data_IF_554923631420
#
_entry.id   IF_554923631420
#
_cell.length_a   1.000
_cell.length_b   1.000
_cell.length_c   1.000
_cell.angle_alpha   90.00
_cell.angle_beta   90.00
_cell.angle_gamma   90.00
#
_symmetry.space_group_name_H-M   'P 1'
#
loop_
_entity.id
_entity.type
_entity.pdbx_description
1 polymer ?
#
# COMPACT_ATOMS: atom_id res chain seq x y z
N UNK A 1 -27.32 -74.97 59.32
CA UNK A 1 -26.91 -74.46 57.97
C UNK A 1 -26.88 -74.07 57.27
N UNK A 2 -27.37 -72.85 57.09
CA UNK A 2 -28.22 -71.75 55.96
C UNK A 2 -27.43 -71.36 55.20
N UNK A 3 -27.30 -71.62 54.13
CA UNK A 3 -26.77 -70.81 52.61
C UNK A 3 -27.42 -69.60 52.29
N UNK A 4 -26.86 -68.61 52.65
CA UNK A 4 -27.58 -67.38 51.86
C UNK A 4 -27.15 -67.07 50.35
N UNK A 5 -27.88 -67.59 49.13
CA UNK A 5 -27.29 -66.88 48.14
C UNK A 5 -27.27 -65.82 47.54
N UNK A 6 -26.64 -64.92 47.03
CA UNK A 6 -26.31 -63.44 46.87
C UNK A 6 -26.63 -63.18 45.52
N UNK A 7 -27.67 -62.48 44.84
CA UNK A 7 -28.40 -62.24 44.16
C UNK A 7 -27.12 -60.92 43.56
N UNK A 8 -26.60 -60.91 42.25
CA UNK A 8 -25.74 -59.67 41.94
C UNK A 8 -26.65 -59.29 40.51
N UNK A 9 -27.40 -57.99 41.14
CA UNK A 9 -27.86 -57.32 39.70
C UNK A 9 -26.88 -56.21 39.03
N UNK A 10 -26.76 -56.49 37.73
CA UNK A 10 -26.21 -55.95 36.80
C UNK A 10 -26.95 -55.12 35.72
N UNK A 11 -26.03 -53.54 36.31
CA UNK A 11 -26.59 -51.96 35.72
C UNK A 11 -26.38 -52.17 34.30
N UNK A 12 -27.01 -52.10 33.30
CA UNK A 12 -26.38 -51.96 32.08
C UNK A 12 -26.41 -50.55 31.61
N UNK A 13 -25.28 -49.35 31.53
CA UNK A 13 -24.99 -48.07 31.62
C UNK A 13 -25.22 -48.10 29.99
N UNK A 14 -26.32 -47.28 29.10
CA UNK A 14 -26.37 -47.30 28.08
C UNK A 14 -25.65 -45.62 27.85
N UNK A 15 -24.95 -45.82 26.78
CA UNK A 15 -23.83 -44.74 26.21
C UNK A 15 -24.59 -44.70 25.47
N UNK A 16 -24.83 -43.14 25.41
CA UNK A 16 -25.90 -42.31 23.92
C UNK A 16 -24.50 -41.66 23.49
N UNK A 17 -23.99 -42.13 22.33
CA UNK A 17 -23.59 -41.35 21.54
C UNK A 17 -24.07 -40.27 20.49
N UNK A 18 -24.12 -39.02 21.39
CA UNK A 18 -24.43 -37.62 20.75
C UNK A 18 -23.48 -37.61 19.80
N UNK A 19 -24.00 -37.90 18.49
CA UNK A 19 -23.60 -36.84 17.20
C UNK A 19 -23.84 -35.90 17.03
N UNK A 20 -22.13 -35.33 17.35
CA UNK A 20 -22.11 -34.15 17.28
C UNK A 20 -22.02 -33.19 15.71
N UNK A 21 -22.88 -32.75 15.58
CA UNK A 21 -23.26 -32.11 14.04
C UNK A 21 -21.97 -31.43 13.46
N UNK A 22 -21.25 -31.10 12.95
CA UNK A 22 -20.01 -30.19 13.04
C UNK A 22 -20.59 -29.46 12.05
N UNK A 23 -20.96 -27.72 12.57
CA UNK A 23 -21.50 -26.87 11.72
C UNK A 23 -20.81 -27.08 10.52
N UNK A 24 -21.63 -27.35 9.41
CA UNK A 24 -20.76 -27.62 7.64
C UNK A 24 -20.35 -26.44 7.32
N UNK A 25 -19.10 -25.73 7.03
CA UNK A 25 -18.19 -24.37 6.48
C UNK A 25 -19.46 -24.55 5.70
N UNK A 26 -20.37 -23.39 5.11
CA UNK A 26 -20.61 -23.01 4.35
C UNK A 26 -19.74 -22.47 3.02
N UNK A 27 -19.82 -23.20 2.11
CA UNK A 27 -18.77 -23.33 0.62
C UNK A 27 -19.40 -22.02 0.40
N UNK A 28 -18.12 -21.31 0.19
CA UNK A 28 -17.95 -19.98 -0.65
C UNK A 28 -18.41 -19.84 -1.64
N UNK A 29 -19.40 -18.65 -1.34
CA UNK A 29 -19.99 -18.33 -3.06
C UNK A 29 -19.10 -18.22 -3.69
N UNK A 30 -19.01 -18.07 -5.02
CA UNK A 30 -18.19 -17.91 -5.99
C UNK A 30 -19.39 -17.19 -6.86
N UNK A 31 -18.99 -16.23 -7.55
CA UNK A 31 -19.83 -15.34 -8.37
C UNK A 31 -18.94 -14.78 -9.61
N UNK A 32 -19.27 -15.16 -10.61
CA UNK A 32 -18.51 -14.50 -11.81
C UNK A 32 -18.98 -13.39 -12.53
N UNK A 33 -18.37 -12.26 -12.84
CA UNK A 33 -19.52 -11.04 -13.24
C UNK A 33 -18.90 -10.64 -14.53
N UNK A 34 -19.23 -10.15 -15.67
CA UNK A 34 -18.69 -9.40 -17.16
C UNK A 34 -19.01 -8.49 -17.33
N UNK A 35 -19.81 -7.66 -16.45
CA UNK A 35 -20.68 -6.24 -16.60
C UNK A 35 -19.97 -5.35 -15.31
N UNK A 36 -20.11 -3.61 -15.38
CA UNK A 36 -20.20 -3.01 -14.31
C UNK A 36 -21.14 -3.10 -13.20
N UNK A 37 -23.01 -3.71 -13.81
CA UNK A 37 -24.06 -3.39 -13.16
C UNK A 37 -23.98 -4.99 -12.11
N UNK A 38 -23.22 -6.08 -13.19
CA UNK A 38 -23.12 -7.32 -12.34
C UNK A 38 -22.08 -6.99 -11.04
N UNK A 39 -21.19 -6.28 -11.54
CA UNK A 39 -20.12 -6.12 -10.07
C UNK A 39 -20.34 -5.50 -9.68
N UNK A 40 -21.47 -3.94 -9.46
CA UNK A 40 -21.96 -3.22 -8.52
C UNK A 40 -22.78 -4.01 -7.58
N UNK A 41 -23.38 -5.03 -8.44
CA UNK A 41 -24.52 -5.59 -7.61
C UNK A 41 -23.85 -7.01 -6.75
N UNK A 42 -22.38 -7.84 -7.31
CA UNK A 42 -21.97 -8.45 -6.35
C UNK A 42 -21.51 -7.87 -5.47
N UNK A 43 -20.53 -6.78 -5.32
CA UNK A 43 -20.16 -6.11 -3.78
C UNK A 43 -21.34 -5.71 -3.11
N UNK A 44 -22.19 -5.18 -3.36
CA UNK A 44 -23.36 -4.90 -2.68
C UNK A 44 -24.13 -6.20 -1.96
N UNK A 45 -23.88 -7.36 -2.62
CA UNK A 45 -24.74 -8.39 -1.80
C UNK A 45 -23.30 -9.66 -1.48
N UNK A 46 -22.25 -9.41 -1.52
CA UNK A 46 -21.20 -9.93 -1.40
C UNK A 46 -21.48 -10.88 0.99
N UNK A 47 -21.24 -11.35 0.66
CA UNK A 47 -21.37 -11.61 2.43
C UNK A 47 -19.99 -12.50 2.84
N UNK A 48 -19.57 -12.95 3.96
CA UNK A 48 -18.30 -13.57 4.28
C UNK A 48 -17.92 -14.56 3.71
N UNK A 49 -16.79 -14.93 2.90
CA UNK A 49 -16.62 -16.17 2.08
C UNK A 49 -16.86 -15.63 0.93
N UNK A 50 -17.29 -15.01 0.26
CA UNK A 50 -18.11 -14.69 -1.21
C UNK A 50 -16.77 -14.44 -1.88
N UNK A 51 -16.34 -15.39 -3.11
CA UNK A 51 -15.73 -15.11 -4.17
C UNK A 51 -16.38 -14.29 -5.75
N UNK A 52 -15.82 -12.98 -5.65
CA UNK A 52 -16.32 -12.51 -6.83
C UNK A 52 -15.01 -12.28 -7.77
N UNK A 53 -15.18 -13.10 -9.19
CA UNK A 53 -14.48 -13.10 -10.07
C UNK A 53 -15.07 -12.21 -11.03
N UNK A 54 -13.83 -11.45 -11.64
CA UNK A 54 -14.37 -10.43 -12.91
C UNK A 54 -13.51 -10.92 -13.96
N UNK A 55 -14.51 -10.75 -15.30
CA UNK A 55 -14.06 -11.43 -16.47
C UNK A 55 -12.79 -10.20 -17.08
N UNK A 56 -12.24 -10.67 -17.70
CA UNK A 56 -11.21 -9.97 -18.78
C UNK A 56 -12.06 -9.08 -19.31
N UNK A 57 -11.66 -7.84 -19.71
CA UNK A 57 -12.41 -6.33 -20.09
C UNK A 57 -11.98 -5.04 -19.44
N UNK A 58 -12.74 -4.27 -20.25
CA UNK A 58 -12.69 -2.79 -19.79
C UNK A 58 -14.52 -2.75 -19.08
N UNK A 59 -14.32 -2.17 -18.20
CA UNK A 59 -15.53 -1.75 -17.28
C UNK A 59 -16.07 -0.47 -17.06
N UNK A 60 -17.03 0.15 -17.42
CA UNK A 60 -17.08 1.56 -17.49
C UNK A 60 -18.17 1.77 -16.06
N UNK A 61 -17.93 1.75 -14.84
CA UNK A 61 -19.42 1.97 -13.99
C UNK A 61 -19.32 3.58 -14.28
N UNK A 62 -20.90 4.14 -14.03
CA UNK A 62 -21.16 5.13 -14.32
C UNK A 62 -21.66 6.00 -12.77
N UNK A 63 -21.22 5.22 -11.76
CA UNK A 63 -21.27 5.72 -10.46
C UNK A 63 -20.41 5.01 -9.30
N UNK A 64 -19.57 5.43 -8.47
CA UNK A 64 -18.71 4.57 -7.34
C UNK A 64 -19.17 3.06 -7.29
N UNK A 65 -17.95 2.21 -7.62
CA UNK A 65 -18.01 0.80 -7.12
C UNK A 65 -18.16 1.13 -5.58
N UNK A 66 -18.52 0.49 -4.70
CA UNK A 66 -18.59 0.50 -3.46
C UNK A 66 -19.37 -0.51 -2.79
N UNK A 67 -18.68 -1.12 -1.44
CA UNK A 67 -19.46 -1.91 -0.41
C UNK A 67 -18.89 -1.71 0.59
N UNK A 68 -19.73 -2.02 1.82
CA UNK A 68 -19.90 -1.56 3.04
C UNK A 68 -20.43 -3.02 4.33
N UNK A 69 -19.95 -4.22 2.97
CA UNK A 69 -19.97 -5.91 3.37
C UNK A 69 -18.77 -6.09 4.16
N UNK A 70 -18.72 -6.56 5.57
CA UNK A 70 -17.70 -7.34 6.21
C UNK A 70 -17.52 -8.46 5.68
N UNK A 71 -16.21 -9.27 5.62
CA UNK A 71 -15.88 -10.66 5.75
C UNK A 71 -15.57 -10.99 6.79
N UNK A 72 -14.92 -11.85 7.35
CA UNK A 72 -14.07 -12.20 8.61
C UNK A 72 -12.57 -12.67 8.66
N UNK A 73 -11.97 -12.33 9.74
CA UNK A 73 -10.60 -13.17 9.14
C UNK A 73 -10.78 -14.36 8.90
N UNK A 74 -11.64 -15.72 9.11
CA UNK A 74 -11.85 -17.05 8.51
C UNK A 74 -12.32 -17.06 7.35
N UNK A 75 -12.92 -16.02 6.95
CA UNK A 75 -13.78 -16.12 5.77
C UNK A 75 -13.82 -14.60 5.08
N UNK A 76 -12.59 -14.50 4.29
CA UNK A 76 -12.88 -12.77 3.64
C UNK A 76 -13.24 -12.87 2.45
N UNK A 77 -13.55 -12.04 2.17
CA UNK A 77 -14.56 -11.46 0.65
C UNK A 77 -13.45 -10.94 0.13
N UNK A 78 -13.33 -11.72 -1.66
CA UNK A 78 -12.26 -11.93 -2.56
C UNK A 78 -12.69 -11.19 -3.59
N UNK A 79 -12.14 -10.17 -4.23
CA UNK A 79 -12.69 -9.52 -5.20
C UNK A 79 -11.12 -9.73 -6.32
N UNK A 80 -11.17 -10.40 -7.44
CA UNK A 80 -10.08 -10.50 -7.99
C UNK A 80 -10.70 -10.71 -9.58
N UNK A 81 -9.92 -11.06 -10.74
CA UNK A 81 -9.41 -11.16 -11.90
C UNK A 81 -9.89 -12.62 -11.86
N UNK A 82 -10.83 -13.29 -12.95
CA UNK A 82 -11.23 -14.81 -13.88
C UNK A 82 -10.18 -15.14 -13.99
N UNK A 83 -9.02 -15.88 -12.88
CA UNK A 83 -8.26 -16.56 -13.77
C UNK A 83 -6.92 -15.49 -13.97
N UNK A 84 -6.24 -16.02 -15.19
CA UNK A 84 -5.24 -14.68 -15.23
C UNK A 84 -5.47 -13.76 -16.33
N UNK A 85 -7.02 -13.76 -16.52
CA UNK A 85 -7.56 -12.35 -17.54
C UNK A 85 -7.10 -10.50 -16.69
N UNK A 86 -7.29 -10.34 -17.96
CA UNK A 86 -7.03 -8.74 -17.74
C UNK A 86 -7.86 -8.34 -17.62
N UNK A 87 -8.12 -7.41 -16.36
CA UNK A 87 -9.34 -6.42 -15.63
C UNK A 87 -9.03 -5.45 -15.73
N UNK A 88 -9.75 -4.33 -16.10
CA UNK A 88 -9.40 -2.86 -16.20
C UNK A 88 -11.34 -2.19 -15.69
N UNK A 89 -11.15 -1.54 -14.71
CA UNK A 89 -12.02 -0.59 -14.07
C UNK A 89 -11.77 0.73 -14.30
N UNK A 90 -12.43 1.14 -15.87
CA UNK A 90 -12.02 3.06 -15.89
C UNK A 90 -13.26 3.77 -15.68
N UNK A 91 -12.61 4.67 -14.93
CA UNK A 91 -13.75 5.86 -14.50
C UNK A 91 -14.28 6.77 -15.55
N UNK A 92 -13.84 6.86 -16.80
CA UNK A 92 -13.95 7.70 -17.33
C UNK A 92 -15.28 8.34 -17.46
N UNK A 93 -16.05 7.41 -17.37
CA UNK A 93 -17.91 7.99 -17.09
C UNK A 93 -18.26 8.14 -15.86
N UNK A 94 -17.59 8.25 -14.82
CA UNK A 94 -18.15 8.67 -13.33
C UNK A 94 -18.23 9.94 -13.69
N UNK A 95 -18.96 10.66 -12.47
CA UNK A 95 -18.97 11.74 -12.41
C UNK A 95 -17.75 12.56 -11.38
N UNK A 96 -17.47 13.88 -11.99
CA UNK A 96 -16.63 14.90 -11.38
C UNK A 96 -16.44 14.32 -9.82
N UNK A 97 -15.57 13.77 -9.40
CA UNK A 97 -15.23 13.98 -8.07
C UNK A 97 -15.78 12.57 -7.47
N UNK A 98 -16.40 11.48 -8.10
CA UNK A 98 -16.66 10.48 -7.59
C UNK A 98 -15.52 9.51 -7.69
N UNK A 99 -14.96 8.43 -6.96
CA UNK A 99 -13.83 7.28 -7.14
C UNK A 99 -14.57 5.90 -7.90
N UNK A 100 -13.62 5.38 -8.26
CA UNK A 100 -13.76 4.39 -9.32
C UNK A 100 -14.41 3.11 -7.87
N UNK A 101 -13.49 2.79 -6.89
CA UNK A 101 -13.75 1.84 -5.92
C UNK A 101 -13.47 2.41 -4.66
N UNK A 102 -15.03 2.55 -3.56
CA UNK A 102 -14.90 2.82 -2.15
C UNK A 102 -15.02 1.54 -1.25
N UNK A 103 -13.91 0.90 -0.44
CA UNK A 103 -14.25 -0.13 0.21
C UNK A 103 -14.24 0.70 1.73
N UNK A 104 -15.54 0.44 2.76
CA UNK A 104 -15.67 1.13 4.27
C UNK A 104 -16.18 -0.54 4.70
N UNK A 105 -15.35 -1.21 4.60
CA UNK A 105 -15.46 -2.69 5.02
C UNK A 105 -13.87 -3.50 5.77
N UNK A 106 -14.30 -4.69 6.52
CA UNK A 106 -13.53 -5.43 6.51
C UNK A 106 -13.21 -6.81 6.39
N UNK A 107 -11.71 -7.25 6.09
CA UNK A 107 -11.12 -8.38 5.55
C UNK A 107 -11.72 -8.75 4.40
N UNK A 108 -11.19 -8.36 3.64
CA UNK A 108 -11.24 -7.89 2.01
C UNK A 108 -10.10 -8.37 1.82
N UNK A 109 -9.66 -9.19 0.08
CA UNK A 109 -9.00 -9.56 -0.59
C UNK A 109 -9.43 -9.06 -1.97
N UNK A 110 -8.42 -8.00 -2.29
CA UNK A 110 -8.39 -7.65 -4.03
C UNK A 110 -7.71 -7.88 -4.61
N UNK A 111 -7.51 -8.02 -5.60
CA UNK A 111 -6.23 -8.35 -6.65
C UNK A 111 -6.24 -8.63 -8.12
N UNK A 112 -5.61 -8.13 -8.80
CA UNK A 112 -5.16 -8.32 -10.07
C UNK A 112 -6.22 -7.23 -10.79
N UNK A 113 -6.46 -6.19 -10.43
CA UNK A 113 -7.10 -5.41 -11.06
C UNK A 113 -6.66 -4.90 -11.43
N UNK A 114 -6.99 -4.00 -12.39
CA UNK A 114 -6.51 -2.18 -12.76
C UNK A 114 -7.48 -0.91 -12.58
N UNK A 115 -7.34 -0.07 -12.03
CA UNK A 115 -8.32 0.85 -12.37
C UNK A 115 -7.59 2.10 -12.42
N UNK A 116 -8.40 2.87 -13.32
CA UNK A 116 -7.77 3.70 -14.36
C UNK A 116 -8.55 4.50 -14.38
N UNK A 117 -8.30 6.20 -14.93
CA UNK A 117 -8.91 7.23 -15.30
C UNK A 117 -10.16 7.76 -14.24
N UNK A 118 -9.65 7.66 -13.11
CA UNK A 118 -10.38 7.99 -12.03
C UNK A 118 -10.66 9.66 -12.16
N UNK A 119 -11.86 10.22 -11.70
CA UNK A 119 -11.83 11.64 -12.03
C UNK A 119 -11.35 12.10 -10.54
N UNK A 120 -11.19 11.46 -9.23
CA UNK A 120 -10.80 11.93 -8.07
C UNK A 120 -10.00 11.02 -8.01
N UNK A 121 -9.59 10.11 -6.46
CA UNK A 121 -8.92 9.07 -5.96
C UNK A 121 -9.57 7.46 -6.76
N UNK A 122 -8.46 7.33 -7.11
CA UNK A 122 -8.47 5.88 -8.23
C UNK A 122 -9.48 4.46 -6.90
N UNK A 123 -8.61 4.69 -5.89
CA UNK A 123 -8.87 3.27 -4.88
C UNK A 123 -9.25 3.98 -3.05
N UNK A 124 -10.14 4.08 -2.52
CA UNK A 124 -10.13 4.31 -1.50
C UNK A 124 -10.92 3.57 -0.29
N UNK A 125 -9.82 3.01 0.46
CA UNK A 125 -10.39 2.43 1.73
C UNK A 125 -10.27 3.09 3.06
N UNK A 126 -11.69 3.22 3.61
CA UNK A 126 -12.05 4.26 4.31
C UNK A 126 -12.19 3.36 5.64
N UNK A 127 -11.92 3.66 6.75
CA UNK A 127 -11.59 2.82 7.99
C UNK A 127 -11.98 1.43 7.95
N UNK A 128 -11.28 1.06 6.86
CA UNK A 128 -10.99 -0.69 6.78
C UNK A 128 -9.68 -1.54 7.46
N UNK A 129 -10.78 -2.41 8.31
CA UNK A 129 -9.73 -3.44 8.86
C UNK A 129 -9.12 -4.87 8.00
N UNK A 130 -8.23 -5.30 8.43
CA UNK A 130 -7.90 -6.49 7.84
C UNK A 130 -7.65 -6.84 6.27
N UNK A 131 -7.54 -5.81 5.38
CA UNK A 131 -7.64 -6.02 3.67
C UNK A 131 -6.28 -6.44 3.63
N UNK A 132 -6.22 -7.09 2.45
CA UNK A 132 -4.79 -7.65 1.45
C UNK A 132 -5.19 -6.56 0.13
N UNK A 133 -4.54 -5.98 -0.40
CA UNK A 133 -4.49 -5.11 -1.80
C UNK A 133 -3.16 -5.96 -2.49
N UNK A 134 -3.44 -6.69 -3.61
CA UNK A 134 -2.02 -7.46 -3.80
C UNK A 134 -2.56 -7.58 -5.75
N UNK A 135 -1.24 -6.89 -6.20
CA UNK A 135 -1.51 -7.04 -7.68
C UNK A 135 -2.11 -5.52 -8.65
N UNK A 136 -2.27 -4.84 -8.07
CA UNK A 136 -3.36 -3.82 -8.52
C UNK A 136 -2.45 -2.47 -8.78
N UNK A 137 -3.33 -2.05 -10.18
CA UNK A 137 -2.64 -0.65 -10.43
C UNK A 137 -3.74 0.18 -10.46
N UNK A 138 -3.23 1.21 -10.03
CA UNK A 138 -3.87 2.68 -10.52
C UNK A 138 -3.20 4.00 -11.15
N UNK A 139 -3.78 4.43 -11.74
CA UNK A 139 -3.50 4.78 -13.41
C UNK A 139 -3.92 6.07 -13.82
N UNK A 140 -3.79 7.24 -13.75
CA UNK A 140 -4.28 8.27 -13.80
C UNK A 140 -5.53 9.05 -13.38
N UNK A 141 -5.55 9.07 -12.24
CA UNK A 141 -6.48 9.61 -11.36
C UNK A 141 -6.49 11.17 -10.89
N UNK A 142 -7.69 11.68 -10.95
CA UNK A 142 -7.99 12.96 -10.54
C UNK A 142 -7.62 13.52 -9.00
N UNK A 143 -7.56 12.74 -8.70
CA UNK A 143 -6.41 12.72 -7.49
C UNK A 143 -5.07 11.41 -6.44
N UNK A 144 -5.28 11.06 -5.42
CA UNK A 144 -4.27 10.19 -5.15
C UNK A 144 -5.03 8.50 -5.63
N UNK A 145 -3.85 7.48 -5.95
CA UNK A 145 -4.13 6.24 -6.67
C UNK A 145 -4.80 5.57 -5.91
N UNK A 146 -4.24 5.27 -4.50
CA UNK A 146 -4.87 4.32 -3.18
C UNK A 146 -4.83 5.32 -1.99
N UNK A 147 -5.78 5.57 -1.67
CA UNK A 147 -6.27 5.93 -0.08
C UNK A 147 -6.52 5.26 1.01
N UNK A 148 -5.47 5.00 1.80
CA UNK A 148 -5.98 4.67 3.19
C UNK A 148 -6.60 5.75 4.15
N UNK A 149 -7.58 5.64 4.46
CA UNK A 149 -8.06 6.82 5.33
C UNK A 149 -9.17 6.39 6.53
N UNK A 150 -9.21 7.39 7.69
CA UNK A 150 -10.74 7.72 8.39
C UNK A 150 -9.79 6.50 9.71
N UNK A 151 -10.30 6.64 11.12
CA UNK A 151 -10.00 5.87 11.98
C UNK A 151 -10.40 4.21 11.85
N UNK A 152 -9.55 3.75 12.94
CA UNK A 152 -10.03 2.18 12.55
C UNK A 152 -9.34 1.40 11.06
N UNK A 153 -8.48 2.18 10.68
CA UNK A 153 -7.38 1.63 9.44
C UNK A 153 -6.67 0.85 9.79
N UNK A 154 -6.56 -0.59 10.43
CA UNK A 154 -5.85 -0.97 10.61
C UNK A 154 -5.63 -2.97 10.17
N UNK A 155 -4.31 -3.10 10.45
CA UNK A 155 -4.00 -4.20 9.90
C UNK A 155 -4.42 -4.29 8.32
N UNK A 156 -4.01 -3.64 7.74
CA UNK A 156 -4.28 -3.35 6.14
C UNK A 156 -2.61 -3.95 5.39
N UNK A 157 -2.36 -4.68 4.23
CA UNK A 157 -1.74 -4.70 3.29
C UNK A 157 -1.49 -4.30 2.00
N UNK A 158 -1.18 -3.51 2.04
CA UNK A 158 -1.01 -3.00 0.39
C UNK A 158 0.53 -3.07 -0.33
N UNK A 159 0.29 -4.50 -1.26
CA UNK A 159 1.54 -5.45 -1.76
C UNK A 159 1.56 -5.12 -3.08
N UNK A 160 2.61 -5.05 -3.94
CA UNK A 160 2.64 -5.14 -5.06
C UNK A 160 1.54 -4.35 -6.37
N UNK A 161 1.85 -3.36 -5.68
CA UNK A 161 0.75 -2.04 -6.56
C UNK A 161 1.46 -1.22 -7.22
N UNK A 162 1.50 -0.40 -8.49
CA UNK A 162 1.52 0.20 -9.13
C UNK A 162 0.81 1.19 -9.79
N UNK A 163 1.31 2.43 -9.14
CA UNK A 163 0.58 3.30 -9.05
C UNK A 163 1.10 4.90 -9.60
N UNK A 164 0.94 5.27 -10.41
CA UNK A 164 0.95 6.30 -11.22
C UNK A 164 0.40 7.29 -12.46
N UNK A 165 0.94 8.13 -12.65
CA UNK A 165 0.14 9.21 -13.37
C UNK A 165 -0.77 10.08 -13.18
N UNK A 166 -0.89 10.37 -11.49
CA UNK A 166 -2.16 10.81 -10.93
C UNK A 166 -1.91 12.45 -10.98
N UNK A 167 -2.95 13.25 -10.96
CA UNK A 167 -3.06 14.30 -11.23
C UNK A 167 -4.03 14.91 -11.01
N UNK A 168 -4.11 16.02 -10.01
CA UNK A 168 -5.39 16.95 -9.33
C UNK A 168 -5.33 18.00 -10.29
N UNK A 169 -6.46 18.10 -11.44
CA UNK A 169 -6.12 19.46 -11.86
C UNK A 169 -7.30 20.77 -10.96
N UNK A 170 -8.18 20.23 -9.91
CA UNK A 170 -8.84 21.50 -9.03
C UNK A 170 -7.34 22.30 -8.63
N UNK A 171 -6.18 21.26 -8.16
CA UNK A 171 -5.21 21.98 -7.05
C UNK A 171 -3.68 21.66 -7.87
N UNK A 172 -4.27 22.00 -9.36
CA UNK A 172 -2.80 22.48 -10.07
C UNK A 172 -1.42 21.12 -9.67
N UNK A 173 -2.22 19.69 -9.16
CA UNK A 173 -1.35 18.86 -8.98
C UNK A 173 -0.86 18.20 -7.49
N UNK A 174 -1.07 19.01 -6.64
CA UNK A 174 -1.07 19.10 -5.30
C UNK A 174 -2.44 17.79 -5.08
N UNK A 175 -2.12 17.32 -3.72
CA UNK A 175 -2.72 15.64 -3.65
C UNK A 175 -2.53 14.60 -3.95
N UNK A 176 -2.53 14.84 -5.51
CA UNK A 176 -1.99 13.59 -6.41
C UNK A 176 -1.36 12.44 -6.17
N UNK A 177 -1.14 11.74 -5.40
CA UNK A 177 -0.21 10.81 -4.57
C UNK A 177 0.13 9.35 -4.77
N UNK A 178 1.24 8.62 -5.25
CA UNK A 178 0.79 7.42 -5.44
C UNK A 178 -0.09 6.34 -4.39
N UNK A 179 0.44 6.70 -3.39
CA UNK A 179 -0.03 6.04 -2.24
C UNK A 179 -0.79 7.54 -1.56
N UNK A 180 -1.75 7.37 -0.96
CA UNK A 180 -1.63 8.39 0.56
C UNK A 180 -2.60 7.30 1.62
N UNK A 181 -2.04 7.59 2.67
CA UNK A 181 -2.27 7.01 4.09
C UNK A 181 -2.67 8.61 4.90
N UNK A 182 -4.02 8.57 4.86
CA UNK A 182 -4.11 10.20 5.43
C UNK A 182 -5.69 10.37 6.19
N UNK A 183 -5.30 11.11 6.77
CA UNK A 183 -6.47 11.53 7.97
C UNK A 183 -7.07 10.27 8.63
N UNK A 184 -6.69 9.84 9.53
CA UNK A 184 -7.09 8.96 10.33
C UNK A 184 -6.11 8.31 11.29
N UNK A 185 -6.38 6.85 11.99
CA UNK A 185 -5.80 6.42 12.88
C UNK A 185 -6.23 4.54 12.64
N UNK A 186 -5.19 4.23 13.03
CA UNK A 186 -4.93 2.60 13.34
C UNK A 186 -3.62 1.64 12.86
N UNK A 187 -2.91 1.10 13.55
CA UNK A 187 -1.91 -0.18 13.89
C UNK A 187 -1.82 -0.90 12.63
N UNK A 188 -0.57 -1.50 12.83
CA UNK A 188 -0.30 -2.26 11.50
C UNK A 188 -0.66 -2.62 10.34
N UNK A 189 -0.83 -1.56 9.98
CA UNK A 189 -0.44 -1.20 8.10
C UNK A 189 0.74 -1.78 7.49
N UNK A 190 0.79 -2.44 6.59
CA UNK A 190 1.82 -2.25 5.53
C UNK A 190 2.16 -2.14 4.25
N UNK A 191 3.07 -1.46 3.82
CA UNK A 191 2.85 -1.34 2.50
C UNK A 191 4.35 -1.57 1.71
N UNK A 192 4.08 -2.75 0.80
CA UNK A 192 5.14 -3.54 0.45
C UNK A 192 4.81 -3.63 -1.31
N UNK A 193 6.50 -3.72 -1.81
CA UNK A 193 6.73 -4.39 -3.12
C UNK A 193 6.00 -3.33 -4.14
N UNK A 194 5.70 -1.72 -3.50
CA UNK A 194 4.72 -0.55 -4.56
C UNK A 194 5.78 -0.13 -5.32
N UNK A 195 5.55 0.13 -6.92
CA UNK A 195 6.42 1.49 -7.52
C UNK A 195 5.05 2.86 -7.59
N UNK A 196 5.92 3.42 -7.23
CA UNK A 196 4.81 4.99 -7.05
C UNK A 196 5.48 6.03 -8.22
N UNK A 197 5.24 6.05 -8.99
CA UNK A 197 6.07 7.04 -10.16
C UNK A 197 4.96 7.74 -10.92
N UNK A 198 6.04 9.34 -11.44
CA UNK A 198 4.97 10.17 -12.25
C UNK A 198 4.06 10.48 -11.90
N UNK A 199 3.64 10.45 -10.32
CA UNK A 199 2.86 11.64 -10.31
C UNK A 199 2.77 12.68 -9.84
N UNK A 200 1.70 13.75 -9.71
CA UNK A 200 2.20 15.27 -9.77
C UNK A 200 2.25 15.17 -8.29
N UNK A 201 2.23 14.72 -6.88
CA UNK A 201 2.03 15.20 -6.44
C UNK A 201 3.37 13.97 -5.55
N UNK A 202 3.44 13.68 -3.98
CA UNK A 202 4.25 12.69 -3.45
C UNK A 202 4.13 11.17 -4.08
N UNK A 203 5.22 10.32 -4.29
CA UNK A 203 5.50 9.00 -4.57
C UNK A 203 4.53 7.88 -2.74
N UNK A 204 4.66 8.69 -1.78
CA UNK A 204 3.68 8.10 -0.67
C UNK A 204 3.89 9.17 0.18
N UNK A 205 2.24 9.56 0.82
CA UNK A 205 2.44 10.79 1.31
C UNK A 205 1.43 9.93 2.87
N UNK A 206 2.05 10.44 4.22
CA UNK A 206 1.34 10.13 5.78
C UNK A 206 0.98 11.33 6.14
N UNK A 207 -0.03 12.22 5.63
CA UNK A 207 -0.83 13.40 5.93
C UNK A 207 -1.24 12.92 7.29
N UNK A 208 -1.36 13.89 8.65
CA UNK A 208 -2.42 13.46 9.22
C UNK A 208 -2.67 12.44 9.49
N UNK A 209 -1.61 11.35 9.74
CA UNK A 209 -2.57 9.87 10.15
C UNK A 209 -1.30 9.63 11.17
N UNK A 210 -2.20 9.10 12.47
CA UNK A 210 -1.41 9.91 14.08
C UNK A 210 -1.17 8.07 14.41
N UNK A 211 -0.90 6.88 13.25
CA UNK A 211 -0.63 5.69 13.82
C UNK A 211 0.63 5.42 12.85
N UNK A 212 1.28 4.90 13.38
CA UNK A 212 2.48 3.74 12.78
C UNK A 212 1.95 3.25 11.25
N UNK A 213 2.90 3.43 10.17
CA UNK A 213 2.97 2.46 9.42
C UNK A 213 4.28 2.15 8.84
N UNK A 214 4.46 0.87 8.27
CA UNK A 214 5.47 0.26 7.65
C UNK A 214 5.53 0.02 6.59
N UNK A 215 6.42 0.48 5.72
CA UNK A 215 6.63 0.36 4.29
C UNK A 215 8.25 0.12 4.17
N UNK A 216 8.41 -1.32 2.94
CA UNK A 216 9.09 -1.94 2.83
C UNK A 216 9.46 -2.34 1.43
N UNK A 217 10.31 -2.41 0.80
CA UNK A 217 11.28 -3.09 -0.48
C UNK A 217 10.08 -2.02 -1.82
N UNK A 218 9.85 -0.61 -1.72
CA UNK A 218 9.05 0.36 -2.37
C UNK A 218 10.04 0.75 -3.34
N UNK A 219 9.56 1.70 -4.10
CA UNK A 219 10.44 2.48 -4.82
C UNK A 219 9.41 3.81 -5.25
N UNK A 220 10.07 4.98 -5.18
CA UNK A 220 9.19 5.75 -5.56
C UNK A 220 10.28 6.57 -6.04
N UNK A 221 9.83 7.55 -7.80
CA UNK A 221 10.57 7.80 -8.58
C UNK A 221 9.71 8.81 -9.33
N UNK A 222 10.67 10.19 -10.42
CA UNK A 222 10.26 10.96 -10.63
C UNK A 222 8.63 11.63 -10.83
N UNK A 223 8.49 11.53 -9.52
CA UNK A 223 6.86 12.24 -8.95
C UNK A 223 7.20 13.73 -8.68
N UNK A 224 6.32 14.54 -8.97
CA UNK A 224 6.39 16.39 -8.82
C UNK A 224 6.98 16.90 -9.65
N UNK A 225 6.81 16.08 -11.19
CA UNK A 225 7.24 16.36 -12.33
C UNK A 225 5.92 16.93 -12.63
N UNK A 226 5.92 18.59 -13.69
CA UNK A 226 4.87 18.70 -14.10
C UNK A 226 5.04 18.02 -15.67
N UNK A 227 3.80 17.19 -15.75
CA UNK A 227 3.65 16.11 -17.03
C UNK A 227 2.74 16.45 -17.71
N UNK A 228 2.08 17.65 -17.20
CA UNK A 228 0.07 17.88 -17.48
C UNK A 228 0.07 18.79 -18.65
N UNK A 229 1.67 20.26 -18.36
CA UNK A 229 1.69 21.82 -18.75
C UNK A 229 0.90 22.43 -18.22
N UNK A 230 0.58 21.98 -16.94
CA UNK A 230 0.04 23.05 -16.17
C UNK A 230 1.06 24.26 -15.79
N UNK A 231 0.91 25.49 -15.95
CA UNK A 231 1.65 26.69 -15.81
C UNK A 231 1.86 27.13 -14.50
N UNK A 232 0.43 26.73 -13.40
CA UNK A 232 0.13 26.94 -12.16
C UNK A 232 1.11 25.35 -11.15
N UNK A 233 1.49 24.59 -11.63
CA UNK A 233 1.55 23.40 -10.78
C UNK A 233 2.50 23.59 -9.71
N UNK A 234 1.48 22.85 -8.68
CA UNK A 234 2.09 23.10 -7.19
C UNK A 234 2.80 21.78 -6.15
N UNK A 235 2.37 20.66 -7.04
CA UNK A 235 3.18 18.93 -6.58
C UNK A 235 4.23 19.61 -6.42
N UNK A 236 4.22 18.69 -4.71
CA UNK A 236 5.62 18.81 -3.87
C UNK A 236 6.78 17.98 -4.24
N UNK A 237 6.68 16.69 -4.80
CA UNK A 237 7.25 16.39 -5.77
C UNK A 237 7.90 14.99 -4.66
N UNK A 238 7.98 14.23 -3.19
CA UNK A 238 8.93 13.87 -2.90
C UNK A 238 8.44 12.39 -3.11
N UNK A 239 9.71 11.53 -2.46
CA UNK A 239 9.52 10.33 -2.89
C UNK A 239 8.83 9.75 -1.60
N UNK A 240 9.01 10.00 -0.57
CA UNK A 240 8.19 9.70 1.23
C UNK A 240 8.00 10.86 1.22
N UNK A 241 6.88 11.56 1.73
CA UNK A 241 6.96 12.18 2.23
C UNK A 241 6.13 11.45 4.37
N UNK A 242 6.49 11.62 5.12
CA UNK A 242 6.35 10.88 6.36
C UNK A 242 5.73 11.37 7.28
N UNK A 243 4.75 12.49 7.15
CA UNK A 243 4.21 13.05 8.15
C UNK A 243 3.21 14.60 7.71
N UNK A 244 2.96 15.21 8.53
CA UNK A 244 2.40 16.15 8.03
C UNK A 244 1.10 16.86 9.48
N UNK A 245 1.18 18.45 9.88
CA UNK A 245 0.53 18.86 10.73
C UNK A 245 1.08 18.67 11.94
N UNK A 246 2.32 18.22 11.86
CA UNK A 246 2.62 18.13 13.35
C UNK A 246 3.13 17.37 14.00
N UNK A 247 2.32 15.80 13.61
CA UNK A 247 2.18 14.82 14.32
C UNK A 247 3.35 13.95 14.60
N UNK A 248 3.33 12.90 16.06
CA UNK A 248 4.28 12.89 16.54
C UNK A 248 3.89 10.74 15.98
N UNK A 249 4.66 10.80 15.18
CA UNK A 249 4.00 8.96 14.36
C UNK A 249 5.36 8.75 14.44
N UNK A 250 5.66 7.52 14.79
CA UNK A 250 7.05 6.84 14.45
C UNK A 250 6.97 5.48 13.57
N UNK A 251 6.69 6.22 12.19
CA UNK A 251 6.66 5.31 11.15
C UNK A 251 8.07 4.42 10.61
N UNK A 252 7.36 3.76 9.91
CA UNK A 252 9.15 2.92 9.71
C UNK A 252 9.46 2.32 7.69
N UNK A 253 10.55 3.18 7.86
CA UNK A 253 10.98 2.64 6.06
C UNK A 253 12.08 1.87 6.11
N UNK A 254 11.68 0.83 5.66
CA UNK A 254 12.84 -0.08 5.34
C UNK A 254 13.25 -0.43 3.77
N UNK A 255 14.32 -0.62 3.75
CA UNK A 255 14.89 -1.68 2.00
C UNK A 255 14.39 -0.86 0.86
N UNK A 256 13.94 0.72 0.83
CA UNK A 256 13.11 1.19 0.00
C UNK A 256 13.94 2.41 -0.86
N UNK A 257 13.86 2.71 -1.88
CA UNK A 257 14.20 3.40 -2.69
C UNK A 257 13.33 5.03 -3.65
N UNK A 258 13.83 5.64 -3.35
CA UNK A 258 13.44 7.22 -3.89
C UNK A 258 14.47 7.88 -5.12
N UNK A 259 14.32 8.10 -6.33
CA UNK A 259 15.09 8.57 -7.40
C UNK A 259 14.85 9.12 -7.59
N UNK A 260 15.15 10.29 -8.70
CA UNK A 260 14.60 11.51 -9.88
C UNK A 260 13.16 12.15 -9.50
N UNK A 261 12.79 12.62 -8.61
CA UNK A 261 11.63 13.22 -8.30
C UNK A 261 11.53 14.62 -7.40
N UNK A 262 10.95 15.82 -8.06
CA UNK A 262 11.35 16.96 -7.57
C UNK A 262 11.17 17.29 -6.66
N UNK A 263 11.08 16.80 -5.53
CA UNK A 263 10.97 17.20 -4.15
C UNK A 263 12.70 16.34 -3.14
N UNK A 264 11.94 16.19 -2.03
CA UNK A 264 12.91 15.21 -1.52
C UNK A 264 13.41 13.61 -1.82
N UNK A 265 13.94 12.83 -1.42
CA UNK A 265 13.71 11.46 -1.38
C UNK A 265 12.90 10.54 -0.53
N UNK A 266 13.27 11.39 0.98
CA UNK A 266 12.66 10.95 2.27
C UNK A 266 12.15 12.37 2.81
N UNK A 267 11.26 12.60 3.35
CA UNK A 267 11.06 13.78 4.25
C UNK A 267 10.05 13.47 5.53
N UNK A 268 10.28 13.73 6.66
CA UNK A 268 9.40 14.01 7.78
C UNK A 268 8.13 14.71 7.75
N UNK A 269 8.47 16.00 6.67
CA UNK A 269 7.12 16.55 6.84
C UNK A 269 6.55 17.24 7.86
N UNK A 270 7.84 17.70 8.74
CA UNK A 270 6.98 18.80 10.28
C UNK A 270 6.21 17.26 10.66
N UNK A 271 6.26 16.03 10.81
CA UNK A 271 6.53 14.72 12.14
C UNK A 271 7.64 14.70 12.76
N UNK A 272 7.27 15.19 14.17
CA UNK A 272 8.16 15.08 15.41
C UNK A 272 8.53 13.91 15.76
N UNK A 273 7.76 12.82 15.20
CA UNK A 273 8.17 11.32 15.83
C UNK A 273 9.71 10.89 15.58
N UNK A 274 9.45 9.50 16.16
CA UNK A 274 10.68 8.73 16.07
C UNK A 274 10.71 7.98 14.79
N UNK A 275 10.58 8.31 13.83
CA UNK A 275 10.27 7.85 12.13
C UNK A 275 11.35 6.88 12.16
N UNK A 276 11.86 5.82 11.77
CA UNK A 276 12.67 4.93 11.79
C UNK A 276 12.95 4.62 9.45
N UNK A 277 14.06 5.13 9.46
CA UNK A 277 14.55 5.30 8.02
C UNK A 277 15.61 4.33 7.72
N UNK A 278 15.97 3.05 7.57
CA UNK A 278 17.21 1.62 7.85
C UNK A 278 16.87 1.15 6.10
N UNK A 279 18.35 1.09 5.31
CA UNK A 279 18.20 0.07 4.43
C UNK A 279 17.90 1.01 3.26
N UNK A 280 17.85 2.32 3.35
CA UNK A 280 16.64 3.15 1.87
C UNK A 280 17.91 3.81 1.17
N UNK A 281 17.81 3.95 -0.35
CA UNK A 281 18.60 4.76 -1.11
C UNK A 281 17.89 6.12 -1.49
N UNK A 282 18.45 7.43 -1.54
CA UNK A 282 18.16 8.36 -2.08
C UNK A 282 19.22 8.87 -3.43
N UNK A 283 18.84 8.77 -4.63
CA UNK A 283 19.14 8.95 -5.76
C UNK A 283 19.17 10.11 -6.64
N UNK A 284 19.36 10.85 -6.74
CA UNK A 284 19.58 12.31 -7.75
C UNK A 284 18.04 12.70 -7.80
N UNK A 285 17.17 12.99 -6.38
CA UNK A 285 15.90 13.95 -6.06
C UNK A 285 16.82 15.33 -6.29
N UNK A 286 15.98 16.21 -6.70
CA UNK A 286 15.90 17.56 -7.05
C UNK A 286 16.36 18.47 -5.84
N UNK A 287 15.38 18.16 -3.97
CA UNK A 287 16.25 18.56 -3.10
C UNK A 287 17.09 17.64 -2.61
N UNK A 288 16.92 17.78 -0.92
CA UNK A 288 17.60 17.01 -0.61
C UNK A 288 17.15 15.21 -0.71
N UNK A 289 18.28 14.25 -0.27
CA UNK A 289 18.57 12.49 -0.45
C UNK A 289 17.39 12.41 0.93
N UNK A 290 18.32 12.79 2.05
CA UNK A 290 16.55 12.89 3.24
C UNK A 290 16.82 14.23 4.05
N UNK A 291 15.41 14.50 4.51
CA UNK A 291 15.22 15.94 5.04
C UNK A 291 14.49 15.39 6.59
N UNK A 292 14.99 15.56 7.59
CA UNK A 292 14.41 15.40 8.96
C UNK A 292 15.31 16.62 9.83
N UNK A 293 15.04 17.59 9.74
CA UNK A 293 15.35 19.27 10.44
C UNK A 293 14.80 19.26 11.46
N UNK A 294 13.47 18.52 12.35
CA UNK A 294 12.78 18.74 13.19
C UNK A 294 12.60 17.93 14.21
N UNK A 295 12.32 16.51 13.76
CA UNK A 295 11.63 15.38 14.69
C UNK A 295 12.93 14.83 15.27
N UNK A 296 12.96 13.42 16.02
CA UNK A 296 13.68 12.67 16.47
C UNK A 296 14.00 11.23 15.83
N UNK A 297 14.00 11.55 13.93
CA UNK A 297 14.20 10.35 13.47
C UNK A 297 15.51 9.40 13.49
N UNK A 298 15.43 7.61 13.53
CA UNK A 298 16.50 7.03 13.36
C UNK A 298 17.05 6.86 12.17
N UNK A 299 18.05 7.35 11.72
CA UNK A 299 18.48 7.24 9.91
C UNK A 299 19.90 5.96 10.31
N UNK A 300 19.53 4.89 9.81
CA UNK A 300 20.87 3.76 9.72
C UNK A 300 21.03 3.32 8.24
N UNK A 301 22.00 2.92 8.06
CA UNK A 301 22.83 2.37 6.79
C UNK A 301 22.12 2.73 5.62
N UNK A 302 21.62 3.95 5.48
CA UNK A 302 21.20 4.78 4.43
C UNK A 302 22.52 5.02 3.58
N UNK A 303 21.79 5.24 1.82
CA UNK A 303 23.47 5.89 0.95
C UNK A 303 22.11 6.91 -0.12
N UNK A 304 22.82 7.77 0.38
CA UNK A 304 22.27 9.31 -0.95
C UNK A 304 23.60 9.71 -1.56
N UNK A 305 23.12 9.55 -2.71
CA UNK A 305 24.02 9.96 -3.91
C UNK A 305 23.39 11.05 -4.81
N UNK A 306 24.26 12.20 -5.08
CA UNK A 306 23.55 13.18 -6.62
C UNK A 306 22.55 13.79 -6.08
N UNK A 307 21.92 13.87 -4.96
CA UNK A 307 20.35 14.49 -4.57
C UNK A 307 20.67 16.33 -4.34
N UNK A 308 19.87 17.14 -5.24
CA UNK A 308 20.81 18.60 -5.69
C UNK A 308 21.11 19.56 -4.01
N UNK A 309 19.72 19.34 -3.41
CA UNK A 309 20.22 19.98 -1.84
C UNK A 309 21.53 19.29 -1.36
N UNK A 310 21.77 18.00 -1.29
CA UNK A 310 22.43 17.19 -0.53
C UNK A 310 22.21 16.02 -0.56
N UNK A 311 23.13 15.26 0.74
CA UNK A 311 22.81 13.63 0.97
C UNK A 311 21.74 13.68 2.38
N UNK A 312 21.84 14.83 3.30
CA UNK A 312 20.70 14.62 4.26
C UNK A 312 21.10 15.97 4.86
N UNK A 313 19.98 16.59 5.30
CA UNK A 313 19.62 17.66 6.22
C UNK A 313 19.03 17.27 7.22
N UNK A 314 19.33 17.06 8.90
CA UNK A 314 19.09 16.85 10.20
C UNK A 314 19.49 17.76 11.34
N UNK A 315 18.08 17.78 12.11
CA UNK A 315 18.03 18.05 12.99
C UNK A 315 18.96 17.63 14.08
N UNK A 316 19.32 18.27 15.02
CA UNK A 316 20.13 17.65 16.71
C UNK A 316 19.22 16.69 17.01
N UNK A 317 18.71 16.22 17.40
CA UNK A 317 17.81 15.04 17.77
C UNK A 317 17.50 13.70 17.31
N UNK A 318 17.89 14.45 15.87
CA UNK A 318 17.65 13.16 14.83
C UNK A 318 19.27 11.70 15.34
N UNK A 319 18.74 10.61 15.46
CA UNK A 319 20.00 9.33 15.23
C UNK A 319 20.32 9.38 14.13
N UNK A 320 21.70 9.19 14.05
CA UNK A 320 22.46 8.55 12.69
C UNK A 320 23.27 8.00 13.05
N UNK A 321 23.63 6.76 11.67
CA UNK A 321 24.47 5.91 12.56
C UNK A 321 24.31 4.86 10.95
N UNK A 322 25.68 4.79 10.37
CA UNK A 322 26.34 3.94 9.30
C UNK A 322 25.59 3.92 8.54
N UNK A 323 25.18 5.52 7.83
CA UNK A 323 24.69 6.13 6.45
C UNK A 323 26.49 6.57 5.67
N UNK A 324 26.01 6.59 4.56
CA UNK A 324 27.43 7.05 4.26
C UNK A 324 27.72 8.69 3.97
N UNK A 325 26.89 9.40 4.37
CA UNK A 325 27.12 11.29 4.97
C UNK A 325 27.43 11.14 6.40
N UNK A 326 27.76 9.63 7.67
CA UNK A 326 27.99 9.28 8.96
C UNK A 326 29.93 9.16 8.55
N UNK A 327 30.86 9.79 9.61
CA UNK A 327 31.95 9.91 9.47
C UNK A 327 32.75 8.65 9.20
N UNK A 328 33.47 7.84 8.51
CA UNK A 328 34.32 6.77 8.33
C UNK A 328 33.40 5.75 7.34
N UNK A 329 32.49 6.07 6.88
CA UNK A 329 31.71 5.15 6.32
C UNK A 329 31.68 5.71 4.88
N UNK A 330 32.50 4.66 3.56
CA UNK A 330 32.23 4.62 2.47
C UNK A 330 30.87 4.94 1.62
N UNK A 331 31.05 5.64 0.56
CA UNK A 331 29.99 6.22 -0.73
C UNK A 331 29.91 4.61 -0.98
N UNK A 332 29.37 3.37 -1.44
CA UNK A 332 29.71 2.24 -2.52
C UNK A 332 29.16 2.67 -3.79
N UNK A 333 29.82 2.37 -4.58
CA UNK A 333 29.75 2.69 -6.16
C UNK A 333 28.31 1.84 -6.24
N UNK A 334 27.48 2.09 -7.53
CA UNK A 334 26.03 1.49 -7.85
C UNK A 334 26.93 0.50 -9.26
N UNK A 335 26.16 -0.69 -9.07
CA UNK A 335 26.59 -1.16 -10.22
C UNK A 335 25.68 -0.95 -11.60
N UNK A 336 24.86 -0.14 -11.95
CA UNK A 336 23.99 0.68 -12.64
C UNK A 336 23.26 1.50 -11.96
N UNK A 337 23.42 3.12 -12.51
CA UNK A 337 22.47 3.73 -12.64
C UNK A 337 21.53 4.17 -13.61
N UNK A 338 21.22 3.58 -14.65
CA UNK A 338 20.18 2.99 -15.90
C UNK A 338 18.92 2.80 -15.09
N UNK A 339 18.01 2.98 -14.95
CA UNK A 339 16.70 3.04 -14.52
C UNK A 339 16.01 2.12 -15.40
N UNK A 340 16.11 1.95 -16.30
CA UNK A 340 15.35 1.62 -17.46
C UNK A 340 14.67 0.43 -16.67
N UNK A 341 15.38 -0.87 -16.37
CA UNK A 341 15.16 -2.30 -16.10
C UNK A 341 14.07 -2.02 -14.60
N UNK A 342 13.60 -0.80 -14.45
CA UNK A 342 12.85 -0.68 -12.85
C UNK A 342 11.20 -0.61 -13.40
N UNK A 343 11.34 -0.38 -15.30
CA UNK A 343 9.67 -0.09 -15.25
C UNK A 343 9.75 -1.67 -16.31
N UNK A 344 10.52 -2.22 -15.98
CA UNK A 344 10.20 -3.76 -16.37
C UNK A 344 8.97 -4.09 -16.36
N UNK A 345 8.53 -5.50 -16.67
CA UNK A 345 7.37 -5.83 -16.01
C UNK A 345 7.02 -6.65 -14.37
N UNK A 346 6.76 -6.73 -13.69
CA UNK A 346 6.95 -7.47 -12.46
C UNK A 346 7.40 -9.04 -12.33
N UNK A 347 7.78 -9.94 -11.70
CA UNK A 347 8.37 -10.83 -11.60
C UNK A 347 7.40 -11.89 -11.34
N UNK A 348 6.98 -13.24 -11.66
CA UNK A 348 6.07 -13.95 -11.38
C UNK A 348 5.56 -13.79 -9.69
N UNK A 349 4.56 -13.82 -9.18
CA UNK A 349 3.99 -13.61 -8.32
C UNK A 349 3.63 -12.09 -7.75
N UNK A 350 4.32 -11.21 -8.80
CA UNK A 350 3.85 -9.56 -8.45
C UNK A 350 4.84 -9.06 -7.73
N UNK A 351 6.42 -9.39 -7.56
CA UNK A 351 7.25 -9.04 -6.98
C UNK A 351 8.03 -7.62 -7.78
N UNK A 352 8.45 -7.21 -7.51
CA UNK A 352 9.67 -6.09 -7.73
C UNK A 352 10.50 -6.54 -9.09
N UNK A 353 10.84 -6.10 -10.38
CA UNK A 353 11.14 -6.54 -11.86
C UNK A 353 13.21 -6.76 -11.20
N UNK A 354 13.80 -7.55 -11.40
CA UNK A 354 15.03 -7.91 -11.19
C UNK A 354 15.99 -6.77 -11.80
N UNK A 355 16.55 -6.21 -11.44
CA UNK A 355 17.19 -4.66 -11.49
C UNK A 355 18.59 -5.09 -10.82
N UNK A 356 19.64 -4.20 -11.88
CA UNK A 356 21.15 -3.81 -11.14
C UNK A 356 21.13 -2.36 -10.97
N UNK A 357 19.93 -1.77 -11.18
CA UNK A 357 20.14 -0.42 -10.71
C UNK A 357 19.87 0.32 -9.53
N UNK A 358 21.27 1.19 -9.02
CA UNK A 358 21.48 1.52 -7.66
C UNK A 358 22.13 0.07 -6.65
N UNK A 359 21.78 -0.78 -7.09
CA UNK A 359 22.27 -2.14 -6.30
C UNK A 359 23.93 -1.80 -6.01
N UNK A 360 24.17 -1.77 -5.01
CA UNK A 360 25.99 -1.74 -4.66
C UNK A 360 26.48 -3.42 -4.61
N UNK A 361 27.54 -3.11 -3.76
CA UNK A 361 28.29 -4.60 -3.77
C UNK A 361 28.47 -4.96 -2.01
N UNK A 362 27.44 -4.04 -1.55
CA UNK A 362 27.12 -4.13 -0.11
C UNK A 362 26.15 -4.37 -0.10
N UNK A 363 26.25 -5.13 1.13
CA UNK A 363 24.83 -5.76 1.81
C UNK A 363 24.00 -5.16 3.42
N UNK A 364 25.17 -3.99 3.53
CA UNK A 364 25.28 -3.68 5.11
C UNK A 364 24.58 -1.81 4.78
N UNK A 365 24.45 -1.29 3.50
CA UNK A 365 23.73 0.11 3.00
C UNK A 365 23.27 0.02 1.80
N UNK A 366 22.10 0.63 2.44
CA UNK A 366 21.64 0.96 0.73
C UNK A 366 20.34 0.19 0.42
N UNK A 367 19.41 0.26 -0.13
CA UNK A 367 18.33 -0.31 -0.46
C UNK A 367 18.49 -1.37 -1.36
N UNK A 368 18.20 -3.19 -1.30
CA UNK A 368 18.77 -4.09 -2.39
C UNK A 368 18.17 -4.22 -3.75
N UNK A 369 17.01 -3.10 -4.03
CA UNK A 369 16.44 -3.12 -5.07
C UNK A 369 15.46 -4.07 -5.57
N UNK A 370 14.78 -5.21 -4.31
CA UNK A 370 14.71 -6.62 -4.50
C UNK A 370 12.97 -6.84 -4.00
#
# INVERSE_FOLDING_TARGET
>A
MSRRTALTALTTLALGAGLAVLPTQAQAATVVVSNSTDLSNALKNATAGTVIQVRGGTYYPTATLETTKNGTSSSPITLTAYGSETVKIDGSNLPDGDWIFKLTADYWNVSHITFQNSPDSAVVCQSCAGTNWNNIKTINGGDSGFTLTGDGTVNNTVRNIDSYGHYDPANHGENADGIAVKYGSGTGNLITGARLYNNSDDGLDFWSFSSPVTVEHTWAMGNGKNRWGDSAFAGDGNGYKLGGDGEVVAHVVNNSAAWDNAGNGFTENSNKGAIVINRTTAYKNAKWGYYFATGAARLGRNLAVGNGGGLVNKGSSVVSSGNNWDSGIATPAFRSTDATSTYNARQPGGALPVTTFLTTGSTTIGATMD
#
